data_IF_009576504459
#
_entry.id   IF_009576504459
#
_cell.length_a   1.000
_cell.length_b   1.000
_cell.length_c   1.000
_cell.angle_alpha   90.00
_cell.angle_beta   90.00
_cell.angle_gamma   90.00
#
_symmetry.space_group_name_H-M   'P 1'
#
loop_
_entity.id
_entity.type
_entity.pdbx_description
1 polymer ?
#
# COMPACT_ATOMS: atom_id res chain seq x y z
N UNK A 1 -3.19 29.99 -9.74
CA UNK A 1 -1.60 29.93 -10.85
C UNK A 1 -0.34 29.32 -10.21
N UNK A 2 -0.53 27.97 -10.22
CA UNK A 2 1.31 27.66 -9.49
C UNK A 2 1.69 27.33 -10.93
N UNK A 3 3.20 28.44 -11.30
CA UNK A 3 3.59 28.10 -12.36
C UNK A 3 4.52 26.96 -12.06
N UNK A 4 4.54 25.93 -12.73
CA UNK A 4 5.13 24.99 -13.60
C UNK A 4 6.50 24.79 -13.06
N UNK A 5 6.04 23.50 -12.33
CA UNK A 5 7.03 22.51 -12.36
C UNK A 5 7.33 21.55 -13.55
N UNK A 6 8.92 21.46 -14.30
CA UNK A 6 8.47 21.14 -15.89
C UNK A 6 8.26 19.95 -15.95
N UNK A 7 7.75 19.47 -17.23
CA UNK A 7 7.09 18.40 -17.23
C UNK A 7 8.04 17.31 -17.26
N UNK A 8 9.82 17.51 -17.16
CA UNK A 8 10.53 16.70 -17.01
C UNK A 8 10.87 16.27 -15.82
N UNK A 9 10.42 17.15 -15.06
CA UNK A 9 10.66 16.39 -12.80
C UNK A 9 9.53 16.21 -12.99
N UNK A 10 8.53 16.36 -13.46
CA UNK A 10 7.18 15.28 -12.79
C UNK A 10 7.21 14.08 -13.60
N UNK A 11 7.53 13.95 -14.43
CA UNK A 11 7.82 12.96 -14.97
C UNK A 11 9.56 11.66 -14.35
N UNK A 12 10.09 12.58 -14.27
CA UNK A 12 11.43 11.95 -12.92
C UNK A 12 10.54 11.52 -11.90
N UNK A 13 9.85 12.65 -10.95
CA UNK A 13 9.27 11.87 -9.94
C UNK A 13 8.35 10.71 -10.02
N UNK A 14 7.38 10.81 -11.07
CA UNK A 14 6.41 9.46 -11.77
C UNK A 14 7.22 8.11 -11.60
N UNK A 15 8.42 8.38 -12.61
CA UNK A 15 9.24 7.11 -12.62
C UNK A 15 9.62 6.75 -11.50
N UNK A 16 10.62 7.91 -10.75
CA UNK A 16 10.56 7.54 -9.19
C UNK A 16 9.93 6.79 -8.46
N UNK A 17 8.67 7.29 -8.03
CA UNK A 17 7.79 6.69 -7.15
C UNK A 17 7.45 4.47 -8.11
N UNK A 18 7.50 4.49 -9.31
CA UNK A 18 7.32 3.37 -9.86
C UNK A 18 8.45 2.61 -9.85
N UNK A 19 9.82 3.08 -9.86
CA UNK A 19 10.68 2.36 -9.57
C UNK A 19 11.52 2.06 -7.80
N UNK A 20 10.88 2.81 -7.02
CA UNK A 20 10.60 2.63 -5.12
C UNK A 20 9.43 1.58 -5.18
N UNK A 21 8.62 1.49 -5.88
CA UNK A 21 7.83 0.23 -6.15
C UNK A 21 8.20 -0.85 -6.47
N UNK A 22 8.53 -0.94 -7.50
CA UNK A 22 8.96 -2.05 -8.37
C UNK A 22 10.04 -3.12 -6.97
N UNK A 23 10.40 -2.23 -6.94
CA UNK A 23 12.40 -2.49 -5.98
C UNK A 23 11.44 -3.08 -4.76
N UNK A 24 10.66 -2.67 -4.11
CA UNK A 24 10.23 -2.73 -2.73
C UNK A 24 9.26 -4.39 -2.77
N UNK A 25 7.98 -4.18 -3.87
CA UNK A 25 7.46 -5.55 -4.41
C UNK A 25 8.62 -6.61 -5.12
N UNK A 26 9.59 -6.60 -5.97
CA UNK A 26 10.67 -7.53 -5.95
C UNK A 26 11.11 -8.05 -4.97
N UNK A 27 11.39 -7.01 -4.05
CA UNK A 27 12.21 -7.38 -3.00
C UNK A 27 11.25 -8.64 -2.00
N UNK A 28 10.22 -7.95 -1.75
CA UNK A 28 9.10 -8.55 -1.19
C UNK A 28 8.89 -10.00 -1.52
N UNK A 29 8.89 -10.27 -3.34
CA UNK A 29 8.64 -11.04 -4.28
C UNK A 29 10.15 -12.05 -3.69
N UNK A 30 11.75 -12.00 -3.93
CA UNK A 30 12.43 -12.41 -3.41
C UNK A 30 12.34 -13.02 -1.74
N UNK A 31 12.26 -12.60 -1.00
CA UNK A 31 11.96 -13.31 0.38
C UNK A 31 11.16 -14.34 0.66
N UNK A 32 10.06 -14.14 -0.53
CA UNK A 32 8.70 -15.04 -0.42
C UNK A 32 9.34 -16.05 -0.99
N UNK A 33 9.60 -15.99 -2.44
CA UNK A 33 10.05 -17.29 -3.26
C UNK A 33 11.52 -18.13 -3.03
N UNK A 34 11.80 -17.76 -1.73
CA UNK A 34 13.25 -18.32 -1.25
C UNK A 34 11.83 -19.61 0.13
N UNK A 35 10.93 -19.12 0.27
CA UNK A 35 10.37 -19.96 1.23
C UNK A 35 8.94 -20.06 0.59
N UNK A 36 8.55 -20.39 -0.73
CA UNK A 36 7.56 -20.34 -1.27
C UNK A 36 7.02 -21.99 -1.45
N UNK A 37 8.30 -22.91 -1.07
CA UNK A 37 7.84 -24.60 -1.16
C UNK A 37 6.97 -24.78 0.19
N UNK A 38 7.08 -23.67 1.30
CA UNK A 38 5.96 -23.99 2.47
C UNK A 38 6.28 -25.37 3.10
N UNK A 39 7.51 -25.91 3.18
CA UNK A 39 8.03 -27.27 3.70
C UNK A 39 8.86 -27.16 4.61
N UNK A 40 8.96 -25.99 5.12
CA UNK A 40 10.09 -25.51 6.09
C UNK A 40 9.26 -24.72 7.29
N UNK A 41 7.65 -25.27 7.36
CA UNK A 41 7.12 -24.26 8.40
C UNK A 41 7.82 -24.97 10.43
N UNK A 42 8.52 -23.85 10.91
CA UNK A 42 9.21 -23.91 11.93
C UNK A 42 8.18 -24.22 13.36
N UNK A 43 8.15 -25.51 13.99
CA UNK A 43 7.35 -25.66 15.44
C UNK A 43 7.45 -24.30 16.13
N UNK A 44 6.82 -24.42 17.00
CA UNK A 44 6.47 -23.12 18.30
C UNK A 44 7.60 -23.66 19.46
N UNK A 45 8.53 -23.13 19.14
CA UNK A 45 9.19 -22.90 20.43
C UNK A 45 9.42 -21.66 21.06
N UNK A 46 9.23 -21.72 22.43
CA UNK A 46 9.08 -20.15 23.12
C UNK A 46 9.83 -19.09 22.82
N UNK A 47 11.33 -19.07 22.74
CA UNK A 47 11.76 -18.29 22.43
C UNK A 47 12.00 -17.57 21.32
N UNK A 48 12.06 -18.22 19.65
CA UNK A 48 11.36 -17.81 18.36
C UNK A 48 10.50 -17.43 18.26
N UNK A 49 8.73 -18.13 19.05
CA UNK A 49 7.93 -17.45 18.59
C UNK A 49 8.13 -16.31 19.52
N UNK A 50 8.16 -16.30 20.49
CA UNK A 50 8.23 -14.45 20.80
C UNK A 50 8.91 -13.63 19.98
N UNK A 51 9.85 -13.87 19.67
CA UNK A 51 10.38 -12.71 18.55
C UNK A 51 9.91 -13.28 16.84
N UNK A 52 9.16 -13.72 17.21
CA UNK A 52 9.09 -13.65 15.56
C UNK A 52 7.26 -12.83 15.73
N UNK A 53 6.87 -13.04 17.14
CA UNK A 53 5.33 -12.23 17.01
C UNK A 53 6.13 -10.51 17.57
N UNK A 54 6.92 -10.48 18.02
CA UNK A 54 7.89 -9.17 18.31
C UNK A 54 7.92 -8.24 16.86
N UNK A 55 8.86 -9.21 15.78
CA UNK A 55 9.09 -8.77 15.05
C UNK A 55 7.93 -8.46 13.77
N UNK A 56 6.55 -9.31 13.84
CA UNK A 56 5.79 -8.96 13.15
C UNK A 56 5.04 -7.90 13.83
N UNK A 57 5.06 -8.10 14.78
CA UNK A 57 3.98 -6.57 15.37
C UNK A 57 4.47 -5.25 15.31
N UNK A 58 6.03 -5.08 15.66
CA UNK A 58 6.93 -3.95 15.10
C UNK A 58 6.89 -3.65 13.79
N UNK A 59 6.95 -4.83 13.06
CA UNK A 59 6.62 -4.46 11.56
C UNK A 59 5.25 -4.18 10.57
N UNK A 60 4.18 -4.65 11.43
CA UNK A 60 2.86 -4.01 11.56
C UNK A 60 3.19 -2.60 11.94
N UNK A 61 3.32 -1.94 12.86
CA UNK A 61 3.40 -0.75 12.97
C UNK A 61 3.61 0.00 12.07
N UNK A 62 5.02 -0.08 11.46
CA UNK A 62 5.58 0.83 10.93
C UNK A 62 4.46 0.63 9.71
N UNK A 63 4.22 -0.65 9.14
CA UNK A 63 3.21 -0.61 7.67
C UNK A 63 1.98 -0.08 8.08
N UNK A 64 1.65 -0.04 9.28
CA UNK A 64 0.43 0.63 9.61
C UNK A 64 -0.02 2.25 9.20
N UNK A 65 1.51 2.88 9.89
CA UNK A 65 1.79 4.27 9.61
C UNK A 65 1.46 4.55 7.68
N UNK A 66 2.79 3.58 7.58
CA UNK A 66 2.52 4.17 5.66
C UNK A 66 1.72 3.91 4.72
N UNK A 67 0.66 3.23 5.53
CA UNK A 67 -0.87 3.07 4.85
C UNK A 67 -1.64 3.25 5.24
N UNK A 68 -1.79 4.54 6.72
CA UNK A 68 -2.76 5.21 6.93
C UNK A 68 -2.60 5.89 6.41
N UNK A 69 -0.81 6.88 5.65
CA UNK A 69 -0.53 8.05 5.02
C UNK A 69 -0.97 8.11 3.67
N UNK A 70 -0.75 6.78 3.32
CA UNK A 70 -1.52 6.32 1.56
C UNK A 70 -2.75 6.27 1.04
N UNK A 71 -3.60 5.94 2.31
CA UNK A 71 -4.87 5.86 2.73
C UNK A 71 -5.62 7.74 2.64
N UNK A 72 -4.77 8.13 3.54
CA UNK A 72 -5.00 10.11 3.87
C UNK A 72 -5.19 10.55 2.27
N UNK A 73 -4.03 10.32 1.80
CA UNK A 73 -3.81 10.48 0.17
C UNK A 73 -4.87 9.89 -0.85
N UNK A 74 -5.20 9.12 -0.56
CA UNK A 74 -6.37 8.24 -1.70
C UNK A 74 -7.62 8.74 -1.21
N UNK A 75 -7.52 9.16 -0.41
CA UNK A 75 -8.85 9.67 0.51
C UNK A 75 -9.14 11.02 -0.23
N UNK A 76 -8.21 11.55 0.00
CA UNK A 76 -7.87 12.51 -0.87
C UNK A 76 -8.64 13.06 -2.06
N UNK A 77 -7.75 12.14 -3.03
CA UNK A 77 -7.76 11.96 -4.90
C UNK A 77 -9.23 11.36 -4.78
N UNK A 78 -9.66 10.48 -4.28
CA UNK A 78 -11.20 10.27 -4.42
C UNK A 78 -12.21 11.65 -4.14
N UNK A 79 -11.78 11.99 -3.21
CA UNK A 79 -13.00 13.27 -2.96
C UNK A 79 -12.91 14.29 -3.80
N UNK A 80 -11.35 14.28 -4.59
CA UNK A 80 -11.13 16.29 -5.07
C UNK A 80 -11.94 15.91 -6.37
N UNK A 81 -12.96 17.22 -6.63
CA UNK A 81 -13.32 17.46 -7.75
C UNK A 81 -12.30 17.83 -8.73
N UNK A 82 -12.92 17.08 -10.16
CA UNK A 82 -11.76 17.80 -11.01
C UNK A 82 -12.57 17.87 -12.24
N UNK A 83 -12.41 18.63 -13.16
CA UNK A 83 -12.93 19.11 -14.30
C UNK A 83 -12.58 18.06 -15.95
N UNK A 84 -13.56 17.55 -16.69
CA UNK A 84 -13.09 16.52 -17.16
C UNK A 84 -11.83 16.56 -18.16
N UNK A 85 -11.58 17.70 -18.39
CA UNK A 85 -9.73 17.42 -18.93
C UNK A 85 -9.01 16.87 -18.05
N UNK A 86 -8.79 17.19 -17.05
CA UNK A 86 -8.07 16.71 -16.15
C UNK A 86 -8.47 15.47 -15.37
N UNK A 87 -9.07 14.41 -16.00
CA UNK A 87 -9.54 13.08 -14.96
C UNK A 87 -8.78 11.67 -15.20
N UNK A 88 -7.61 12.18 -16.37
CA UNK A 88 -6.65 11.09 -16.98
C UNK A 88 -5.28 11.52 -15.65
N UNK A 89 -5.11 12.30 -15.45
CA UNK A 89 -4.28 12.95 -14.32
C UNK A 89 -4.47 12.71 -13.27
N UNK A 90 -6.15 12.34 -12.67
CA UNK A 90 -6.27 12.60 -11.29
C UNK A 90 -6.45 10.89 -11.54
N UNK A 91 -6.85 9.73 -12.31
CA UNK A 91 -6.49 8.41 -12.78
C UNK A 91 -5.30 7.72 -12.02
N UNK A 92 -4.26 8.55 -13.17
CA UNK A 92 -3.12 8.35 -12.57
C UNK A 92 -2.07 8.70 -10.61
N UNK A 93 -2.77 9.46 -10.30
CA UNK A 93 -2.32 9.51 -8.93
C UNK A 93 -3.00 8.91 -8.04
N UNK A 94 -4.76 8.30 -8.57
CA UNK A 94 -5.01 7.10 -7.79
C UNK A 94 -4.09 5.88 -8.07
N UNK A 95 -3.77 5.66 -9.43
CA UNK A 95 -3.07 4.57 -9.60
C UNK A 95 -1.78 4.38 -8.40
N UNK A 96 -0.68 5.22 -8.58
CA UNK A 96 0.32 6.21 -8.14
C UNK A 96 -0.34 5.40 -6.30
N UNK A 97 -1.33 6.32 -5.96
CA UNK A 97 -1.68 6.01 -4.56
C UNK A 97 -1.55 4.92 -4.23
N UNK A 98 -2.29 3.98 -5.00
CA UNK A 98 -2.79 2.48 -4.89
C UNK A 98 -1.47 1.50 -4.60
N UNK A 99 -0.31 2.06 -5.42
CA UNK A 99 1.12 1.38 -5.44
C UNK A 99 1.55 1.93 -4.37
N UNK A 100 1.47 2.52 -3.49
CA UNK A 100 1.66 3.30 -2.28
C UNK A 100 1.04 2.42 -1.18
N UNK A 101 -0.13 2.15 -1.24
CA UNK A 101 -1.05 1.00 -0.15
C UNK A 101 -0.24 -0.28 -0.27
N UNK A 102 -0.23 -0.56 -1.40
CA UNK A 102 -0.04 -2.26 -1.99
C UNK A 102 1.99 -2.52 -1.29
N UNK A 103 2.23 -1.60 -1.24
CA UNK A 103 3.71 -1.80 -0.68
C UNK A 103 4.05 -2.62 0.91
N UNK A 104 3.28 -1.25 1.80
CA UNK A 104 3.25 -1.99 3.24
C UNK A 104 2.66 -3.34 3.43
N UNK A 105 1.70 -3.65 2.62
CA UNK A 105 1.31 -5.19 2.38
C UNK A 105 1.89 -5.88 1.95
N UNK A 106 2.49 -5.78 0.91
CA UNK A 106 3.14 -6.64 0.15
C UNK A 106 4.57 -7.18 1.17
N UNK A 107 5.32 -6.30 1.48
CA UNK A 107 6.22 -6.49 2.59
C UNK A 107 6.10 -6.89 3.94
N UNK A 108 4.66 -6.59 4.35
CA UNK A 108 4.36 -7.13 5.68
C UNK A 108 3.82 -8.66 5.68
N UNK A 109 3.28 -8.95 4.18
CA UNK A 109 3.02 -10.47 4.00
C UNK A 109 4.38 -11.46 3.65
N UNK A 110 4.82 -10.54 3.32
CA UNK A 110 6.32 -11.48 3.11
C UNK A 110 7.14 -11.95 4.18
N UNK A 111 7.10 -10.78 4.98
CA UNK A 111 7.61 -11.11 6.55
C UNK A 111 7.20 -11.94 7.51
N UNK A 112 5.99 -12.12 7.03
CA UNK A 112 5.05 -13.39 7.87
C UNK A 112 5.41 -14.23 7.38
N UNK A 113 5.13 -14.59 6.20
CA UNK A 113 5.66 -15.87 5.42
C UNK A 113 7.05 -16.60 5.89
N UNK A 114 7.98 -15.65 5.90
CA UNK A 114 9.48 -16.15 5.78
C UNK A 114 9.70 -16.46 7.39
N UNK A 115 8.77 -15.56 8.41
CA UNK A 115 9.41 -15.60 9.85
C UNK A 115 8.20 -16.98 10.23
N UNK A 116 7.34 -17.45 9.87
CA UNK A 116 7.27 -18.75 9.94
C UNK A 116 7.71 -19.66 9.33
N UNK A 117 8.33 -19.87 8.39
CA UNK A 117 9.65 -20.79 8.02
C UNK A 117 11.10 -20.41 8.79
N UNK A 118 11.31 -19.80 8.77
CA UNK A 118 12.96 -18.94 9.44
C UNK A 118 12.79 -19.86 10.63
N UNK A 119 13.83 -21.05 11.12
CA UNK A 119 13.96 -22.03 12.12
C UNK A 119 15.58 -21.20 12.53
N UNK A 120 16.66 -20.04 12.60
CA UNK A 120 17.50 -19.19 13.01
C UNK A 120 17.15 -18.19 13.39
N UNK A 121 17.40 -17.85 14.90
CA UNK A 121 16.81 -16.53 15.53
C UNK A 121 17.81 -15.35 14.93
N UNK A 122 19.21 -15.12 14.32
CA UNK A 122 19.67 -14.43 13.71
C UNK A 122 19.07 -14.16 12.35
N UNK A 123 18.71 -14.85 11.70
CA UNK A 123 18.38 -14.90 10.56
C UNK A 123 16.43 -14.19 10.55
N UNK A 124 15.96 -14.64 11.82
CA UNK A 124 14.84 -13.70 12.16
C UNK A 124 14.53 -12.14 12.16
N UNK A 125 16.13 -11.95 12.96
CA UNK A 125 16.26 -10.37 13.25
C UNK A 125 16.93 -9.69 11.80
N UNK A 126 17.71 -10.75 10.97
CA UNK A 126 17.51 -9.44 9.75
C UNK A 126 16.83 -9.87 8.91
N UNK A 127 15.90 -10.50 8.68
CA UNK A 127 14.52 -10.76 8.01
C UNK A 127 13.71 -9.38 8.23
N UNK A 128 13.69 -8.99 9.77
CA UNK A 128 12.82 -8.44 10.35
C UNK A 128 13.58 -6.53 9.51
N UNK A 129 14.44 -6.73 10.17
CA UNK A 129 15.35 -5.12 9.54
C UNK A 129 15.71 -5.24 8.34
N UNK A 130 15.79 -6.03 7.39
CA UNK A 130 15.76 -5.39 5.75
C UNK A 130 14.37 -5.17 5.33
N UNK A 131 13.35 -5.78 5.91
CA UNK A 131 12.45 -5.51 5.36
C UNK A 131 11.29 -4.01 5.65
N UNK A 132 11.53 -4.04 7.49
CA UNK A 132 11.87 -2.61 7.94
C UNK A 132 12.54 -1.53 7.24
N UNK A 133 13.75 -1.72 6.93
CA UNK A 133 14.55 -0.81 5.91
C UNK A 133 13.47 -0.08 4.87
N UNK A 134 13.15 -1.63 4.02
CA UNK A 134 13.03 -1.45 2.70
C UNK A 134 11.04 -0.26 2.43
N UNK A 135 10.73 -0.50 3.86
CA UNK A 135 9.54 0.19 3.74
C UNK A 135 9.66 1.68 3.73
N UNK A 136 11.02 2.14 4.42
CA UNK A 136 11.71 3.54 4.78
C UNK A 136 12.41 3.58 3.71
N UNK A 137 12.38 3.18 2.41
CA UNK A 137 13.26 3.86 1.40
C UNK A 137 12.30 4.48 0.70
N UNK A 138 10.67 4.76 0.55
CA UNK A 138 10.24 6.02 0.13
C UNK A 138 10.73 7.06 0.83
N UNK A 139 11.18 7.36 2.18
CA UNK A 139 11.69 8.05 2.20
C UNK A 139 12.98 9.15 2.15
N UNK A 140 13.57 8.23 2.16
CA UNK A 140 15.11 8.40 0.97
C UNK A 140 14.86 8.81 -0.06
N UNK A 141 14.32 8.62 -0.98
CA UNK A 141 14.31 8.86 -1.99
C UNK A 141 13.35 10.56 -1.93
N UNK A 142 12.66 10.22 -1.54
CA UNK A 142 11.95 11.62 -1.17
C UNK A 142 12.96 12.86 -1.04
N UNK A 143 14.07 12.73 -0.74
CA UNK A 143 15.39 13.62 -0.51
C UNK A 143 15.60 14.58 -1.29
N UNK A 144 15.69 13.43 -2.38
CA UNK A 144 16.25 13.15 -3.81
C UNK A 144 15.34 13.98 -5.14
N UNK A 145 14.04 14.42 -4.62
CA UNK A 145 13.40 15.20 -5.22
C UNK A 145 13.46 16.69 -5.93
N UNK A 146 13.06 16.73 -6.68
CA UNK A 146 13.70 18.60 -7.16
C UNK A 146 13.06 19.43 -6.08
N UNK A 147 13.78 20.44 -5.50
CA UNK A 147 13.99 21.29 -4.50
C UNK A 147 12.28 21.90 -4.57
N UNK A 148 12.29 22.75 -6.02
CA UNK A 148 11.21 23.06 -6.52
C UNK A 148 10.16 22.57 -6.14
N UNK A 149 10.09 20.94 -6.10
CA UNK A 149 8.54 19.90 -6.38
C UNK A 149 8.51 20.02 -4.79
N UNK A 150 9.40 20.09 -3.95
CA UNK A 150 8.81 19.50 -2.47
C UNK A 150 8.42 20.86 -2.34
N UNK A 151 8.70 22.55 -2.44
CA UNK A 151 8.75 24.02 -1.92
C UNK A 151 7.33 23.99 -2.88
N UNK A 152 6.77 23.91 -3.89
CA UNK A 152 5.51 24.07 -4.15
C UNK A 152 4.49 23.16 -3.29
N UNK A 153 4.87 21.53 -2.77
CA UNK A 153 3.85 21.26 -2.40
C UNK A 153 4.11 21.00 -0.84
N UNK A 154 4.83 21.70 -0.29
CA UNK A 154 5.09 22.78 0.90
C UNK A 154 3.85 23.98 0.99
N UNK A 155 3.88 24.74 0.02
CA UNK A 155 3.71 25.85 -0.11
C UNK A 155 1.86 25.34 -0.30
N UNK A 156 1.40 24.42 -1.39
CA UNK A 156 0.23 23.95 -1.26
C UNK A 156 -0.14 23.32 -0.08
N UNK A 157 0.09 22.64 0.74
CA UNK A 157 -0.55 22.06 2.09
C UNK A 157 -0.43 23.37 2.33
N UNK A 158 0.32 24.70 3.05
CA UNK A 158 0.37 25.75 4.26
C UNK A 158 -0.63 26.70 3.54
N UNK A 159 -0.89 26.21 2.31
CA UNK A 159 -2.10 27.20 1.64
C UNK A 159 -3.66 26.67 1.94
N UNK A 160 -3.43 25.24 2.86
CA UNK A 160 -4.82 25.20 3.15
C UNK A 160 -5.81 24.71 2.09
N UNK A 161 -5.40 24.71 0.64
CA UNK A 161 -5.69 24.67 -0.44
C UNK A 161 -6.17 22.99 -0.76
N UNK A 162 -5.41 22.32 0.10
CA UNK A 162 -5.64 20.97 0.29
C UNK A 162 -6.63 20.47 1.20
N UNK A 163 -7.68 20.75 0.73
CA UNK A 163 -8.90 20.34 2.18
C UNK A 163 -9.65 19.56 1.29
N UNK A 164 -10.12 18.31 2.05
CA UNK A 164 -10.92 17.45 2.13
C UNK A 164 -12.55 18.06 1.76
N UNK A 165 -13.21 17.98 0.45
CA UNK A 165 -14.10 18.29 0.16
C UNK A 165 -15.51 17.43 0.58
N UNK A 166 -16.61 17.53 0.28
CA UNK A 166 -17.79 16.38 0.13
C UNK A 166 -17.56 15.97 -0.80
N UNK A 167 -17.52 14.10 -0.47
CA UNK A 167 -17.37 12.85 -0.99
C UNK A 167 -18.31 12.96 -2.43
N UNK A 168 -17.98 13.93 -3.46
CA UNK A 168 -18.36 13.80 -4.63
C UNK A 168 -18.75 12.88 -5.51
N UNK A 169 -18.25 11.45 -5.41
CA UNK A 169 -18.06 10.29 -5.85
C UNK A 169 -18.29 8.94 -4.85
N UNK A 170 -19.76 9.26 -4.17
CA UNK A 170 -20.49 8.33 -3.37
C UNK A 170 -20.88 7.43 -4.66
N UNK A 171 -21.60 5.80 -4.01
CA UNK A 171 -22.58 5.16 -5.39
C UNK A 171 -23.62 5.65 -5.63
N UNK A 172 -24.39 6.34 -4.52
CA UNK A 172 -25.96 7.62 -4.86
C UNK A 172 -25.17 8.72 -5.89
N UNK A 173 -24.30 8.90 -5.74
CA UNK A 173 -23.75 10.10 -6.63
C UNK A 173 -23.60 9.58 -7.97
N UNK A 174 -23.00 8.45 -7.90
CA UNK A 174 -22.53 8.18 -9.27
C UNK A 174 -23.47 7.61 -10.20
N UNK A 175 -24.71 6.88 -9.32
CA UNK A 175 -25.67 6.07 -9.51
C UNK A 175 -26.76 6.90 -10.77
N UNK A 176 -26.78 8.21 -9.96
CA UNK A 176 -27.33 9.49 -10.42
C UNK A 176 -27.05 10.26 -11.42
N UNK A 177 -25.98 9.89 -11.61
CA UNK A 177 -24.40 10.32 -12.93
C UNK A 177 -25.02 9.73 -13.92
N UNK A 178 -24.79 7.82 -13.37
CA UNK A 178 -25.16 6.72 -14.58
C UNK A 178 -26.47 7.33 -15.25
N UNK A 179 -27.50 7.43 -14.62
CA UNK A 179 -29.18 7.71 -15.07
C UNK A 179 -29.03 9.13 -15.90
N UNK A 180 -27.63 9.95 -15.69
CA UNK A 180 -28.06 11.62 -16.42
C UNK A 180 -27.51 11.68 -18.03
N UNK A 181 -26.23 10.13 -18.09
CA UNK A 181 -25.59 10.26 -19.16
C UNK A 181 -26.71 9.50 -20.15
N UNK A 182 -26.94 10.72 -20.94
CA UNK A 182 -27.90 10.48 -22.15
C UNK A 182 -26.70 9.97 -23.44
N UNK A 183 -26.74 8.49 -23.08
CA UNK A 183 -25.92 7.55 -24.28
C UNK A 183 -24.18 8.30 -24.56
N UNK A 184 -23.82 9.33 -23.25
CA UNK A 184 -22.63 9.65 -24.18
C UNK A 184 -21.93 8.62 -22.98
N UNK A 185 -20.85 7.89 -23.89
CA UNK A 185 -20.17 6.91 -23.71
C UNK A 185 -18.62 7.14 -22.65
N UNK A 186 -18.51 8.67 -23.10
CA UNK A 186 -17.27 9.20 -22.32
C UNK A 186 -17.89 8.92 -21.03
N UNK A 187 -19.20 9.65 -20.83
CA UNK A 187 -19.92 9.70 -19.48
C UNK A 187 -20.04 8.30 -18.69
N UNK A 188 -20.44 7.18 -19.63
CA UNK A 188 -20.55 6.07 -18.70
C UNK A 188 -19.01 5.18 -18.04
N UNK A 189 -18.14 5.57 -19.70
CA UNK A 189 -17.25 5.14 -18.83
C UNK A 189 -16.08 6.22 -17.62
N UNK A 190 -16.45 7.76 -17.37
CA UNK A 190 -16.23 8.15 -16.17
C UNK A 190 -16.93 7.92 -15.20
N UNK A 191 -18.13 6.93 -15.13
CA UNK A 191 -18.74 6.63 -13.82
C UNK A 191 -18.37 5.07 -14.14
N UNK A 192 -17.82 4.06 -14.39
CA UNK A 192 -17.03 2.96 -14.75
C UNK A 192 -16.17 3.39 -13.53
N UNK A 193 -15.09 4.05 -13.82
CA UNK A 193 -13.97 4.14 -13.58
C UNK A 193 -13.74 4.95 -12.23
N UNK A 194 -14.96 5.81 -12.05
CA UNK A 194 -15.08 6.26 -10.42
C UNK A 194 -16.07 5.11 -9.58
N UNK A 195 -16.53 4.21 -10.27
CA UNK A 195 -17.27 3.22 -9.61
C UNK A 195 -16.09 2.03 -9.04
N UNK A 196 -15.16 1.81 -10.13
CA UNK A 196 -13.95 0.91 -9.56
C UNK A 196 -12.80 1.42 -8.44
N UNK A 197 -12.63 3.15 -8.71
CA UNK A 197 -11.99 3.23 -7.51
C UNK A 197 -12.46 3.34 -6.13
N UNK A 198 -14.07 3.61 -6.07
CA UNK A 198 -14.69 3.47 -4.65
C UNK A 198 -14.76 2.11 -4.34
N UNK A 199 -14.89 0.89 -5.31
CA UNK A 199 -14.86 -0.23 -4.83
C UNK A 199 -13.53 -0.81 -4.24
N UNK A 200 -12.39 -0.28 -4.82
CA UNK A 200 -11.34 -0.20 -4.37
C UNK A 200 -10.48 0.15 -3.25
N UNK A 201 -11.34 1.46 -2.94
CA UNK A 201 -11.31 2.49 -1.51
C UNK A 201 -12.35 1.95 -0.79
N UNK A 202 -13.24 0.97 -0.76
CA UNK A 202 -14.40 0.93 0.33
C UNK A 202 -13.21 -0.70 0.45
N UNK A 203 -12.28 -1.75 0.05
CA UNK A 203 -11.82 -3.04 -0.14
C UNK A 203 -11.11 -2.57 0.95
N UNK A 204 -9.68 -1.21 0.46
CA UNK A 204 -8.84 -1.28 1.20
C UNK A 204 -8.92 -0.46 2.85
N UNK A 205 -10.01 0.05 3.01
CA UNK A 205 -10.27 0.66 3.88
C UNK A 205 -10.79 -0.13 5.35
N UNK A 206 -11.60 -0.81 4.77
CA UNK A 206 -12.27 -2.24 5.12
C UNK A 206 -11.10 -2.71 5.77
N UNK A 207 -10.33 -3.54 4.38
CA UNK A 207 -9.33 -4.31 5.15
C UNK A 207 -8.27 -3.61 6.30
N UNK A 208 -8.05 -2.22 6.13
CA UNK A 208 -6.78 -1.82 6.76
C UNK A 208 -7.71 -1.23 8.27
N UNK A 209 -9.11 -1.68 8.82
CA UNK A 209 -9.75 -1.28 9.91
C UNK A 209 -9.91 -2.42 10.58
N UNK A 210 -10.19 -3.80 10.04
CA UNK A 210 -10.75 -4.95 9.90
C UNK A 210 -9.70 -6.00 10.04
N UNK A 211 -8.75 -5.99 9.07
CA UNK A 211 -7.93 -7.17 9.10
C UNK A 211 -6.57 -6.51 9.77
N UNK A 212 -6.16 -5.61 9.41
CA UNK A 212 -4.80 -5.26 9.60
C UNK A 212 -4.76 -4.97 10.43
N UNK A 213 -5.24 -3.68 11.34
CA UNK A 213 -5.24 -3.25 12.68
C UNK A 213 -5.67 -4.44 14.01
N UNK A 214 -6.62 -5.04 13.54
CA UNK A 214 -6.74 -6.00 14.90
C UNK A 214 -6.09 -7.33 14.45
N UNK A 215 -5.99 -8.01 13.53
CA UNK A 215 -5.70 -9.31 13.36
C UNK A 215 -4.38 -9.16 12.74
N UNK A 216 -3.58 -8.24 12.11
CA UNK A 216 -2.41 -7.94 11.81
C UNK A 216 -0.79 -8.99 12.49
N UNK A 217 -0.48 -8.46 13.64
CA UNK A 217 0.26 -9.13 15.05
C UNK A 217 -0.23 -10.29 14.94
N UNK A 218 -1.75 -11.14 14.97
CA UNK A 218 -1.86 -12.67 15.03
C UNK A 218 -1.94 -13.49 13.56
N UNK A 219 -1.46 -12.19 12.57
CA UNK A 219 -1.31 -13.37 11.22
C UNK A 219 -0.09 -14.02 11.20
N UNK A 220 1.01 -13.55 11.69
CA UNK A 220 2.21 -14.75 12.10
C UNK A 220 2.01 -16.14 12.77
N UNK A 221 1.21 -16.06 13.85
CA UNK A 221 1.23 -17.23 14.53
C UNK A 221 -0.01 -18.15 14.10
N UNK A 222 -1.07 -17.50 13.01
CA UNK A 222 -2.11 -18.44 12.56
C UNK A 222 -1.06 -18.84 11.04
N UNK A 223 -0.57 -18.04 10.70
CA UNK A 223 0.25 -18.84 8.94
C UNK A 223 1.30 -19.68 9.90
N UNK A 224 1.96 -19.56 10.88
CA UNK A 224 2.71 -20.63 11.22
C UNK A 224 2.11 -21.89 11.99
N UNK A 225 0.65 -22.00 12.39
CA UNK A 225 0.21 -22.93 12.78
C UNK A 225 -0.64 -23.72 11.96
N UNK A 226 -0.92 -22.78 10.79
CA UNK A 226 -1.81 -23.42 9.63
C UNK A 226 -0.28 -24.44 8.37
N UNK A 227 0.33 -23.65 8.81
CA UNK A 227 1.88 -23.96 7.75
C UNK A 227 2.28 -25.33 8.57
N UNK A 228 2.49 -25.00 9.68
CA UNK A 228 3.17 -26.55 10.31
C UNK A 228 2.21 -27.89 10.68
N UNK A 229 0.88 -27.63 10.74
CA UNK A 229 0.22 -28.67 10.89
C UNK A 229 -0.39 -29.04 9.09
N UNK A 230 -0.39 -28.24 8.00
CA UNK A 230 0.07 -28.70 6.56
C UNK A 230 0.92 -30.02 6.27
N UNK A 231 2.32 -29.02 6.69
CA UNK A 231 3.42 -30.27 6.81
C UNK A 231 2.83 -31.39 6.97
N UNK A 232 3.27 -31.45 8.51
CA UNK A 232 3.04 -32.48 9.16
C UNK A 232 1.94 -33.36 8.64
N UNK A 233 1.00 -32.75 8.23
CA UNK A 233 0.05 -33.91 6.98
C UNK A 233 0.36 -34.49 5.81
N UNK A 234 1.88 -33.83 5.51
CA UNK A 234 2.19 -34.28 4.04
C UNK A 234 3.11 -35.63 4.33
N UNK A 235 3.86 -35.52 5.66
CA UNK A 235 4.62 -36.66 5.95
C UNK A 235 4.21 -37.94 6.73
N UNK A 236 2.62 -37.59 7.07
CA UNK A 236 1.79 -38.67 7.28
C UNK A 236 1.20 -39.65 6.16
#
# INVERSE_FOLDING_TARGET
MTRTVSPMQLLFCIKQTFFVFILQTLIAYYFVFEDLDFNNFQPFTMKQSVIRLIASMLLQITASEELSNAIKVLTFLKRQKVKKQYMQSRYINILIASLHVLTPLSLFTSLVLTLGQTGQFSLIIKNYVTLGFMMTIDNIFTSSLPKEVIQNAQKLNKSGLLKMGPDANTFAALYKRAKRADRDVDEYFIVFMSSLVNLWYFFIQSFQVIVYNYFGAYMCLVAQYVGYRYQVAQEL
#
